data_IF_770383531620
#
_entry.id   IF_770383531620
#
_cell.length_a   1.000
_cell.length_b   1.000
_cell.length_c   1.000
_cell.angle_alpha   90.00
_cell.angle_beta   90.00
_cell.angle_gamma   90.00
#
_symmetry.space_group_name_H-M   'P 1'
#
loop_
_entity.id
_entity.type
_entity.pdbx_description
1 polymer ?
#
# COMPACT_ATOMS: atom_id res chain seq x y z
N UNK A 1 0.27 1.40 4.01
CA UNK A 1 0.25 2.85 3.84
C UNK A 1 0.62 3.22 2.38
N UNK A 2 -0.30 3.83 1.63
CA UNK A 2 -0.07 4.36 0.28
C UNK A 2 -1.10 3.89 -0.75
N UNK A 3 -1.01 2.63 -1.19
CA UNK A 3 -1.86 2.08 -2.25
C UNK A 3 -2.04 0.55 -2.17
N UNK A 4 -3.16 0.07 -2.74
CA UNK A 4 -3.58 -1.33 -2.77
C UNK A 4 -4.65 -1.56 -1.67
N UNK A 5 -4.21 -1.94 -0.47
CA UNK A 5 -5.05 -2.19 0.70
C UNK A 5 -4.37 -1.68 1.99
N UNK A 6 -5.10 -0.88 2.77
CA UNK A 6 -4.63 -0.22 4.00
C UNK A 6 -5.22 1.21 4.07
N UNK A 7 -4.38 2.20 4.41
CA UNK A 7 -4.74 3.63 4.41
C UNK A 7 -4.01 4.35 3.25
N UNK A 8 -4.76 5.00 2.35
CA UNK A 8 -4.25 5.59 1.10
C UNK A 8 -5.27 5.37 -0.03
N UNK A 9 -4.91 4.58 -1.06
CA UNK A 9 -5.75 4.33 -2.24
C UNK A 9 -6.08 2.83 -2.44
N UNK A 10 -7.33 2.53 -2.82
CA UNK A 10 -7.82 1.19 -3.17
C UNK A 10 -8.83 0.70 -2.12
N UNK A 11 -8.38 -0.15 -1.19
CA UNK A 11 -9.20 -0.78 -0.15
C UNK A 11 -8.79 -0.33 1.27
N UNK A 12 -9.77 -0.27 2.19
CA UNK A 12 -9.58 0.05 3.60
C UNK A 12 -10.04 1.50 3.90
N UNK A 13 -9.12 2.47 3.80
CA UNK A 13 -9.36 3.88 4.13
C UNK A 13 -8.67 4.87 3.17
N UNK A 14 -9.26 6.06 3.01
CA UNK A 14 -8.77 7.16 2.17
C UNK A 14 -9.61 7.29 0.88
N UNK A 15 -9.12 6.75 -0.24
CA UNK A 15 -9.68 6.94 -1.59
C UNK A 15 -9.63 5.65 -2.44
N UNK A 16 -10.14 5.73 -3.68
CA UNK A 16 -10.20 4.61 -4.61
C UNK A 16 -11.45 3.75 -4.35
N UNK B 1 -0.69 -3.47 2.37
CA UNK B 1 -0.59 -4.55 1.38
C UNK B 1 -0.78 -3.98 -0.04
N UNK B 2 0.26 -4.07 -0.89
CA UNK B 2 0.20 -3.71 -2.31
C UNK B 2 1.33 -2.76 -2.74
N UNK B 3 1.24 -1.47 -2.37
CA UNK B 3 2.19 -0.44 -2.80
C UNK B 3 2.31 0.75 -1.82
N UNK B 4 3.46 1.43 -1.87
CA UNK B 4 3.83 2.56 -1.02
C UNK B 4 4.75 2.06 0.12
N UNK B 5 4.15 1.69 1.25
CA UNK B 5 4.84 1.17 2.44
C UNK B 5 4.04 0.03 3.10
N UNK B 6 4.70 -1.11 3.34
CA UNK B 6 4.12 -2.34 3.89
C UNK B 6 4.74 -3.56 3.18
N UNK B 7 3.91 -4.53 2.77
CA UNK B 7 4.32 -5.70 1.98
C UNK B 7 3.76 -5.58 0.55
N UNK B 8 4.63 -5.62 -0.47
CA UNK B 8 4.30 -5.34 -1.87
C UNK B 8 5.44 -4.54 -2.53
N UNK B 9 5.18 -3.29 -2.94
CA UNK B 9 6.13 -2.42 -3.65
C UNK B 9 6.43 -1.10 -2.90
N UNK B 10 7.71 -0.68 -2.87
CA UNK B 10 8.18 0.59 -2.32
C UNK B 10 9.04 0.33 -1.06
N UNK B 11 8.45 0.49 0.13
CA UNK B 11 9.12 0.36 1.43
C UNK B 11 8.56 -0.81 2.26
N UNK B 12 9.42 -1.43 3.07
CA UNK B 12 9.08 -2.52 4.00
C UNK B 12 9.55 -3.88 3.44
N UNK B 13 8.70 -4.57 2.69
CA UNK B 13 8.95 -5.92 2.16
C UNK B 13 8.41 -6.13 0.73
N UNK B 14 9.06 -7.03 -0.03
CA UNK B 14 8.72 -7.40 -1.40
C UNK B 14 9.71 -6.79 -2.41
N UNK B 15 9.33 -5.68 -3.06
CA UNK B 15 10.06 -5.07 -4.18
C UNK B 15 10.06 -3.53 -4.12
N UNK B 16 10.72 -2.88 -5.10
CA UNK B 16 10.84 -1.43 -5.19
C UNK B 16 12.02 -0.94 -4.33
#
# INVERSE_FOLDING_TARGET
XGALAVVVWLFLWLWX
XGALAVVVWLFLWLWX
#
